data_IF_919658603620
#
_entry.id   IF_919658603620
#
_cell.length_a   1.000
_cell.length_b   1.000
_cell.length_c   1.000
_cell.angle_alpha   90.00
_cell.angle_beta   90.00
_cell.angle_gamma   90.00
#
_symmetry.space_group_name_H-M   'P 1'
#
loop_
_entity.id
_entity.type
_entity.pdbx_description
1 polymer ?
#
# COMPACT_ATOMS: atom_id res chain seq x y z
N UNK A 1 31.28 -32.73 -30.21
CA UNK A 1 30.59 -33.24 -28.99
C UNK A 1 30.40 -31.83 -27.87
N UNK A 2 31.64 -31.27 -27.39
CA UNK A 2 31.60 -30.12 -26.49
C UNK A 2 30.92 -28.77 -26.85
N UNK A 3 31.32 -28.62 -28.49
CA UNK A 3 30.64 -27.35 -28.56
C UNK A 3 29.07 -27.76 -29.02
N UNK A 4 28.64 -28.55 -28.71
CA UNK A 4 27.06 -28.68 -29.11
C UNK A 4 26.24 -28.89 -27.34
N UNK A 5 27.27 -29.31 -26.65
CA UNK A 5 27.13 -29.15 -25.06
C UNK A 5 27.24 -27.70 -25.14
N UNK A 6 27.88 -26.29 -25.32
CA UNK A 6 28.55 -24.96 -25.28
C UNK A 6 26.81 -24.34 -25.63
N UNK A 7 26.74 -24.98 -26.63
CA UNK A 7 24.82 -23.90 -27.30
C UNK A 7 23.96 -23.84 -26.47
N UNK A 8 23.88 -25.31 -26.23
CA UNK A 8 22.48 -25.69 -25.01
C UNK A 8 22.73 -25.06 -23.81
N UNK A 9 23.86 -25.09 -23.20
CA UNK A 9 24.02 -24.41 -22.26
C UNK A 9 23.96 -22.91 -21.95
N UNK A 10 24.58 -22.50 -23.41
CA UNK A 10 24.13 -20.99 -23.15
C UNK A 10 22.37 -20.46 -23.36
N UNK A 11 22.25 -20.97 -24.39
CA UNK A 11 20.41 -20.95 -24.61
C UNK A 11 19.85 -20.97 -23.52
N UNK A 12 20.11 -21.99 -22.67
CA UNK A 12 19.77 -22.13 -21.34
C UNK A 12 19.68 -20.92 -20.41
N UNK A 13 21.02 -20.52 -20.54
CA UNK A 13 21.40 -19.73 -19.71
C UNK A 13 20.54 -17.97 -19.73
N UNK A 14 20.39 -17.85 -21.13
CA UNK A 14 19.92 -16.85 -21.79
C UNK A 14 17.82 -17.11 -21.41
N UNK A 15 17.44 -18.63 -21.51
CA UNK A 15 16.30 -18.37 -20.95
C UNK A 15 16.11 -18.28 -19.47
N UNK A 16 16.73 -18.88 -18.98
CA UNK A 16 16.35 -17.92 -17.26
C UNK A 16 17.28 -16.87 -16.92
N UNK A 17 17.82 -16.35 -17.49
CA UNK A 17 18.06 -14.93 -17.53
C UNK A 17 16.88 -13.99 -17.85
N UNK A 18 16.22 -14.46 -18.99
CA UNK A 18 15.27 -13.42 -19.57
C UNK A 18 13.94 -13.80 -18.80
N UNK A 19 13.69 -15.09 -18.09
CA UNK A 19 12.29 -15.47 -17.08
C UNK A 19 12.69 -14.77 -15.61
N UNK A 20 14.34 -14.21 -15.17
CA UNK A 20 14.35 -13.62 -14.33
C UNK A 20 14.29 -12.15 -14.47
N UNK A 21 14.29 -11.92 -15.41
CA UNK A 21 13.98 -9.98 -15.72
C UNK A 21 12.59 -9.80 -15.22
N UNK A 22 11.71 -10.85 -16.20
CA UNK A 22 10.24 -10.84 -16.35
C UNK A 22 9.75 -10.60 -14.86
N UNK A 23 10.32 -11.48 -13.88
CA UNK A 23 10.10 -12.25 -12.55
C UNK A 23 10.67 -10.65 -11.68
N UNK A 24 11.20 -10.10 -11.99
CA UNK A 24 12.02 -8.99 -11.61
C UNK A 24 11.33 -7.49 -11.80
N UNK A 25 10.73 -7.04 -13.10
CA UNK A 25 10.17 -6.21 -13.07
C UNK A 25 8.23 -6.42 -12.91
N UNK A 26 7.92 -7.67 -13.17
CA UNK A 26 6.96 -7.89 -11.63
C UNK A 26 6.44 -7.44 -10.73
N UNK A 27 7.91 -7.54 -10.20
CA UNK A 27 8.36 -7.63 -8.58
C UNK A 27 8.37 -6.01 -8.08
N UNK A 28 9.07 -5.55 -9.02
CA UNK A 28 9.21 -3.78 -9.12
C UNK A 28 7.46 -3.29 -9.51
N UNK A 29 6.95 -3.72 -10.02
CA UNK A 29 5.88 -2.69 -10.44
C UNK A 29 4.80 -2.67 -9.00
N UNK A 30 4.44 -4.33 -8.61
CA UNK A 30 4.20 -4.76 -7.59
C UNK A 30 4.43 -3.75 -6.56
N UNK A 31 5.93 -3.76 -6.07
CA UNK A 31 6.41 -3.14 -4.76
C UNK A 31 6.34 -1.30 -5.14
N UNK A 32 6.71 -0.87 -6.25
CA UNK A 32 6.19 0.59 -6.82
C UNK A 32 4.95 0.71 -6.34
N UNK A 33 3.47 -0.14 -6.22
CA UNK A 33 2.18 0.21 -6.40
C UNK A 33 2.48 0.02 -4.54
N UNK A 34 2.94 -1.01 -4.05
CA UNK A 34 3.16 -0.85 -2.42
C UNK A 34 3.37 0.50 -1.96
N UNK A 35 4.01 0.98 -1.98
CA UNK A 35 5.12 1.96 -1.53
C UNK A 35 4.43 3.52 -2.15
N UNK A 36 3.75 3.49 -2.93
CA UNK A 36 2.99 4.75 -3.48
C UNK A 36 1.33 4.47 -2.69
N UNK A 37 1.30 3.59 -1.98
CA UNK A 37 -0.38 3.10 -1.38
C UNK A 37 -0.08 3.36 0.45
N UNK A 38 1.46 3.35 0.51
CA UNK A 38 1.92 3.67 2.10
C UNK A 38 2.29 5.10 1.94
N UNK A 39 2.93 5.41 0.94
CA UNK A 39 2.80 6.95 1.02
C UNK A 39 1.82 7.91 0.86
N UNK A 40 0.78 7.34 0.41
CA UNK A 40 -1.03 7.97 0.16
C UNK A 40 -2.08 7.80 1.79
N UNK A 41 -1.42 6.77 2.44
CA UNK A 41 -2.17 6.50 3.44
C UNK A 41 -1.43 7.65 4.50
N UNK A 42 -0.11 7.48 4.49
CA UNK A 42 0.68 8.20 5.60
C UNK A 42 0.07 9.90 5.41
N UNK A 43 0.35 10.68 3.87
CA UNK A 43 -0.38 11.50 3.52
C UNK A 43 -1.31 11.85 4.26
N UNK A 44 -2.98 11.21 4.07
CA UNK A 44 -3.87 11.07 4.12
C UNK A 44 -3.66 11.04 5.70
N UNK A 45 -3.25 10.20 6.22
CA UNK A 45 -3.38 10.52 8.11
C UNK A 45 -2.57 11.62 8.29
N UNK A 46 -1.65 12.22 7.58
CA UNK A 46 -1.06 13.97 8.16
C UNK A 46 -2.01 14.98 7.73
N UNK A 47 -2.87 14.58 6.67
CA UNK A 47 -4.12 15.40 6.39
C UNK A 47 -5.12 15.63 6.91
N UNK A 48 -5.70 14.40 8.06
CA UNK A 48 -6.63 13.86 8.97
C UNK A 48 -6.39 14.71 10.65
N UNK A 49 -5.21 14.04 10.99
CA UNK A 49 -4.14 15.27 12.19
C UNK A 49 -4.12 16.32 11.44
N UNK A 50 -4.24 16.96 10.74
CA UNK A 50 -3.99 19.03 10.53
C UNK A 50 -5.75 19.22 10.42
N UNK A 51 -6.64 18.38 10.19
CA UNK A 51 -7.96 19.05 10.13
C UNK A 51 -8.22 18.59 11.33
N UNK A 52 -7.98 17.70 12.29
CA UNK A 52 -8.48 17.45 13.86
C UNK A 52 -7.89 18.68 14.74
N UNK A 53 -6.00 18.92 13.97
CA UNK A 53 -6.33 20.11 15.01
C UNK A 53 -7.04 21.15 14.55
N UNK A 54 -6.94 21.42 13.72
CA UNK A 54 -8.02 22.80 13.17
C UNK A 54 -9.58 23.08 13.68
N UNK A 55 -10.21 21.68 13.96
CA UNK A 55 -11.52 21.38 14.63
C UNK A 55 -11.20 21.60 15.81
N UNK A 56 -10.09 20.88 16.70
CA UNK A 56 -9.95 21.56 17.76
C UNK A 56 -9.97 23.37 18.41
N UNK A 57 -8.76 23.60 17.86
CA UNK A 57 -9.11 24.74 17.98
C UNK A 57 -10.07 25.74 17.53
N UNK A 58 -10.92 25.46 16.71
CA UNK A 58 -12.11 26.11 16.40
C UNK A 58 -12.95 26.02 17.37
N UNK A 59 -13.22 24.58 17.44
CA UNK A 59 -14.06 24.43 19.38
C UNK A 59 -13.59 25.27 20.25
N UNK A 60 -12.39 25.58 20.60
CA UNK A 60 -11.98 26.13 21.19
C UNK A 60 -12.48 27.36 21.53
N UNK A 61 -12.61 27.96 20.12
CA UNK A 61 -12.70 29.51 19.85
C UNK A 61 -14.50 29.59 19.59
N UNK A 62 -15.47 28.36 20.20
CA UNK A 62 -16.31 28.56 19.57
C UNK A 62 -17.29 28.73 18.29
N UNK A 63 -16.33 28.37 17.15
CA UNK A 63 -16.13 28.62 16.09
C UNK A 63 -17.13 27.65 15.21
N UNK A 64 -17.58 27.47 13.94
CA UNK A 64 -18.37 26.39 13.50
C UNK A 64 -17.34 25.54 13.07
N UNK A 65 -17.07 24.42 13.38
CA UNK A 65 -16.09 23.51 13.10
C UNK A 65 -16.12 21.90 12.00
N UNK A 66 -18.33 22.18 12.02
CA UNK A 66 -18.79 20.80 11.18
C UNK A 66 -18.46 20.79 10.20
N UNK A 67 -18.29 21.80 9.03
CA UNK A 67 -17.64 21.75 7.77
C UNK A 67 -16.55 21.07 7.70
N UNK A 68 -15.51 21.35 8.61
CA UNK A 68 -14.34 20.60 8.56
C UNK A 68 -14.39 19.40 9.17
N UNK A 69 -15.26 18.84 9.79
CA UNK A 69 -15.67 17.65 10.47
C UNK A 69 -16.15 16.73 9.47
N UNK A 70 -17.09 16.94 8.66
CA UNK A 70 -17.87 16.55 7.44
C UNK A 70 -17.03 16.29 6.22
N UNK A 71 -15.83 17.21 6.47
CA UNK A 71 -14.84 16.47 5.20
C UNK A 71 -14.37 15.77 6.14
N UNK A 72 -13.57 15.29 6.97
CA UNK A 72 -13.00 14.35 7.37
C UNK A 72 -13.17 13.28 7.45
N UNK A 73 -14.64 13.17 7.95
CA UNK A 73 -15.19 12.36 7.97
C UNK A 73 -16.20 11.52 6.72
N UNK A 74 -16.19 12.85 5.79
CA UNK A 74 -17.28 11.71 4.41
C UNK A 74 -15.53 11.90 3.44
N UNK A 75 -15.01 12.41 2.99
CA UNK A 75 -14.09 12.08 2.29
C UNK A 75 -12.35 11.58 3.18
N UNK A 76 -11.87 11.63 3.63
CA UNK A 76 -10.14 11.63 3.55
C UNK A 76 -10.44 10.53 4.67
N UNK A 77 -11.18 9.86 5.55
CA UNK A 77 -11.36 8.84 6.37
C UNK A 77 -11.82 7.17 5.70
N UNK A 78 -12.84 7.63 4.78
CA UNK A 78 -13.22 6.59 3.83
C UNK A 78 -12.27 6.19 2.72
N UNK A 79 -11.62 7.51 2.22
CA UNK A 79 -10.19 7.20 1.48
C UNK A 79 -9.23 6.83 1.87
N UNK A 80 -8.81 6.74 3.27
CA UNK A 80 -7.94 6.27 4.19
C UNK A 80 -8.04 4.91 4.15
N UNK A 81 -9.56 4.22 4.30
CA UNK A 81 -9.89 2.80 4.80
C UNK A 81 -9.57 2.56 2.92
N UNK A 82 -9.78 3.11 1.78
CA UNK A 82 -9.72 1.93 0.93
C UNK A 82 -8.67 1.80 0.20
N UNK A 83 -7.73 2.55 0.88
CA UNK A 83 -6.26 2.70 0.45
C UNK A 83 -5.34 1.63 1.15
N UNK A 84 -5.89 1.25 3.02
CA UNK A 84 -5.84 0.40 3.81
C UNK A 84 -6.15 -0.88 2.95
N UNK A 85 -6.74 -0.81 2.58
CA UNK A 85 -7.93 -2.33 2.17
C UNK A 85 -7.00 -2.59 0.85
N UNK A 86 -6.61 -1.86 -0.16
CA UNK A 86 -5.96 -2.26 -1.35
C UNK A 86 -4.47 -2.38 -0.78
N UNK A 87 -3.86 -2.24 0.14
CA UNK A 87 -2.32 -2.13 0.30
C UNK A 87 -2.71 -3.83 1.55
N UNK A 88 -4.15 -4.22 2.13
CA UNK A 88 -4.00 -4.93 2.52
C UNK A 88 -3.95 -6.53 1.63
N UNK A 89 -4.95 -6.18 0.45
CA UNK A 89 -5.34 -6.74 -0.61
C UNK A 89 -3.58 -7.55 -1.31
N UNK A 90 -2.62 -6.56 -1.56
CA UNK A 90 -1.81 -6.35 -2.06
C UNK A 90 -0.47 -7.19 -1.15
N UNK A 91 -0.78 -6.65 0.29
CA UNK A 91 0.08 -8.18 1.27
C UNK A 91 -0.23 -9.36 1.12
N UNK A 92 -1.45 -9.61 1.16
CA UNK A 92 -2.48 -10.90 1.32
C UNK A 92 -1.65 -11.83 0.53
N UNK A 93 -1.12 -11.26 -0.74
CA UNK A 93 -1.22 -11.55 -1.87
C UNK A 93 0.45 -12.19 -1.93
N UNK A 94 1.23 -11.80 -0.56
CA UNK A 94 2.26 -12.28 -0.99
C UNK A 94 2.36 -12.99 0.80
N UNK A 95 2.59 -14.49 0.88
CA UNK A 95 2.70 -15.03 1.74
C UNK A 95 3.81 -15.19 2.64
N UNK A 96 3.83 -13.49 2.89
CA UNK A 96 4.32 -13.23 4.41
C UNK A 96 3.91 -13.91 5.05
N UNK A 97 4.18 -14.68 6.52
CA UNK A 97 3.68 -15.46 7.67
C UNK A 97 3.28 -14.22 8.75
N UNK A 98 2.41 -12.80 8.06
CA UNK A 98 1.71 -12.23 8.91
C UNK A 98 0.27 -12.64 9.11
N UNK A 99 0.17 -13.22 10.69
CA UNK A 99 -1.28 -13.18 11.20
C UNK A 99 -2.40 -12.45 10.95
N UNK A 100 -3.27 -12.35 10.20
CA UNK A 100 -4.41 -11.75 9.00
C UNK A 100 -5.35 -10.91 9.66
N UNK A 101 -5.39 -11.52 10.89
CA UNK A 101 -6.02 -10.87 12.63
C UNK A 101 -4.94 -9.36 12.62
N UNK A 102 -3.89 -9.69 12.54
CA UNK A 102 -2.74 -8.84 13.07
C UNK A 102 -2.65 -7.46 11.94
N UNK A 103 -2.42 -7.66 10.84
CA UNK A 103 -2.20 -7.19 9.28
C UNK A 103 -3.72 -6.33 9.35
N UNK A 104 -4.94 -6.81 10.14
CA UNK A 104 -6.37 -6.05 9.87
C UNK A 104 -6.37 -4.92 10.89
N UNK A 105 -5.67 -5.63 12.25
CA UNK A 105 -5.77 -4.88 13.30
C UNK A 105 -4.79 -3.17 12.85
N UNK A 106 -3.23 -3.42 12.19
CA UNK A 106 -2.27 -2.71 12.06
C UNK A 106 -3.05 -1.72 11.32
N UNK A 107 -3.70 -2.15 10.33
CA UNK A 107 -4.28 -1.57 8.77
C UNK A 107 -5.85 -0.62 9.27
N UNK A 108 -6.27 -0.86 10.43
CA UNK A 108 -8.08 -0.98 11.25
C UNK A 108 -8.67 -0.90 10.28
N UNK A 109 -9.07 -2.10 9.90
CA UNK A 109 -9.61 -2.88 8.70
C UNK A 109 -10.50 -3.78 9.56
N UNK A 110 -10.95 -3.79 11.08
CA UNK A 110 -11.14 -4.50 11.88
C UNK A 110 -12.69 -4.10 11.82
N UNK A 111 -13.70 -5.14 11.40
CA UNK A 111 -15.18 -5.00 11.02
C UNK A 111 -15.77 -4.97 12.32
N UNK A 112 -16.85 -3.96 12.34
CA UNK A 112 -17.73 -3.70 13.37
C UNK A 112 -18.65 -4.30 12.93
#
# INVERSE_FOLDING_TARGET
MEDMLMTWTTVLAVAIAGYQVYLQRRETERNSKMHALIHLADVLKARIAHYERIIDQMKVKKEDWSGHARKVNNEFRPMLIKVQSELYALLACYEVAFDDAELKSVLGLESS
#
